data_IF_482938028461
#
_entry.id   IF_482938028461
#
_cell.length_a   1.000
_cell.length_b   1.000
_cell.length_c   1.000
_cell.angle_alpha   90.00
_cell.angle_beta   90.00
_cell.angle_gamma   90.00
#
_symmetry.space_group_name_H-M   'P 1'
#
loop_
_entity.id
_entity.type
_entity.pdbx_description
1 polymer ?
#
# COMPACT_ATOMS: atom_id res chain seq x y z
N UNK A 1 -13.77 -6.25 -11.82
CA UNK A 1 -12.89 -5.87 -12.56
C UNK A 1 -13.13 -4.49 -13.60
N UNK A 2 -14.19 -4.66 -14.53
CA UNK A 2 -14.20 -3.46 -14.96
C UNK A 2 -14.74 -1.98 -14.15
N UNK A 3 -15.54 -1.74 -13.05
CA UNK A 3 -15.84 -0.82 -12.74
C UNK A 3 -14.68 -0.40 -12.03
N UNK A 4 -13.35 -0.82 -11.55
CA UNK A 4 -12.25 -0.98 -11.15
C UNK A 4 -11.28 -0.17 -12.63
N UNK A 5 -11.54 -0.95 -13.72
CA UNK A 5 -10.48 -0.71 -14.58
C UNK A 5 -11.10 0.60 -15.24
N UNK A 6 -12.03 1.25 -14.66
CA UNK A 6 -12.77 2.58 -15.43
C UNK A 6 -12.37 3.22 -14.11
N UNK A 7 -12.03 3.69 -13.21
CA UNK A 7 -12.04 4.48 -12.45
C UNK A 7 -10.77 4.95 -12.03
N UNK A 8 -10.49 5.84 -11.20
CA UNK A 8 -9.14 6.18 -10.95
C UNK A 8 -8.83 6.34 -9.36
N UNK A 9 -8.05 5.85 -9.11
CA UNK A 9 -7.86 5.98 -7.55
C UNK A 9 -8.04 7.41 -6.76
N UNK A 10 -8.71 7.74 -5.92
CA UNK A 10 -8.78 9.06 -5.01
C UNK A 10 -7.54 9.56 -4.56
N UNK A 11 -7.33 11.03 -5.12
CA UNK A 11 -6.19 11.37 -4.41
C UNK A 11 -5.98 11.63 -3.03
N UNK A 12 -4.86 10.76 -2.37
CA UNK A 12 -4.22 11.03 -0.90
C UNK A 12 -4.35 12.00 -0.45
N UNK A 13 -4.80 12.71 0.77
CA UNK A 13 -3.74 13.20 1.34
C UNK A 13 -2.81 13.34 2.08
N UNK A 14 -1.81 14.09 2.83
CA UNK A 14 -0.42 14.01 3.30
C UNK A 14 -0.80 12.61 3.97
N UNK A 15 0.43 11.65 4.47
CA UNK A 15 0.97 11.04 5.22
C UNK A 15 1.85 11.35 6.10
N UNK A 16 2.26 10.25 6.66
CA UNK A 16 3.90 10.55 7.38
C UNK A 16 4.97 10.87 6.02
N UNK A 17 5.94 12.00 6.29
CA UNK A 17 7.00 12.31 5.53
C UNK A 17 7.88 10.66 5.17
N UNK A 18 7.84 10.19 7.15
CA UNK A 18 9.01 8.71 7.34
C UNK A 18 7.95 7.75 7.68
N UNK A 19 7.66 6.66 7.77
CA UNK A 19 7.05 5.84 8.56
C UNK A 19 8.56 5.21 9.85
N UNK A 20 7.62 4.76 11.11
CA UNK A 20 8.09 3.84 11.92
C UNK A 20 9.23 3.25 11.59
N UNK A 21 9.09 2.49 9.88
CA UNK A 21 9.79 1.30 9.84
C UNK A 21 10.64 2.05 9.12
N UNK A 22 11.29 3.32 9.29
CA UNK A 22 11.85 4.05 7.90
C UNK A 22 11.91 3.91 6.56
N UNK A 23 10.50 4.27 5.81
CA UNK A 23 10.44 4.22 4.79
C UNK A 23 9.13 5.52 4.33
N UNK A 24 9.65 5.83 3.20
CA UNK A 24 9.18 6.80 2.41
C UNK A 24 8.11 6.68 1.71
N UNK A 25 7.15 7.19 1.46
CA UNK A 25 6.02 6.97 0.22
C UNK A 25 7.10 7.27 -1.10
N UNK A 26 6.39 6.52 -2.16
CA UNK A 26 7.77 6.39 -3.60
C UNK A 26 8.04 4.73 -3.43
N UNK A 27 8.55 4.08 -2.29
CA UNK A 27 9.15 3.06 -2.08
C UNK A 27 8.47 2.07 -2.33
N UNK A 28 9.13 0.92 -3.06
CA UNK A 28 8.67 -0.11 -2.84
C UNK A 28 8.93 -1.72 -1.99
N UNK A 29 7.34 -1.54 -1.31
CA UNK A 29 7.10 -2.26 -0.07
C UNK A 29 6.47 -3.48 -0.03
N UNK A 30 6.57 -4.45 0.72
CA UNK A 30 5.39 -5.32 1.27
C UNK A 30 4.80 -4.72 2.14
N UNK A 31 3.45 -5.02 2.55
CA UNK A 31 2.42 -5.34 3.35
C UNK A 31 2.22 -6.53 3.64
N UNK A 32 2.13 -7.02 5.08
CA UNK A 32 1.41 -8.42 5.09
C UNK A 32 1.38 -8.95 6.75
N UNK A 33 -0.04 -9.45 6.69
CA UNK A 33 -0.99 -9.74 7.57
C UNK A 33 0.13 -10.62 8.81
N UNK A 34 0.01 -10.46 10.16
CA UNK A 34 0.55 -10.87 11.17
C UNK A 34 0.04 -12.33 11.33
N UNK A 35 -0.91 -12.74 10.53
CA UNK A 35 -1.63 -14.37 10.95
C UNK A 35 -1.63 -15.17 9.93
N UNK A 36 -0.95 -14.64 8.78
CA UNK A 36 -0.90 -15.81 7.41
C UNK A 36 0.31 -14.96 6.50
N UNK A 37 0.73 -16.23 5.43
CA UNK A 37 2.11 -15.74 4.78
C UNK A 37 1.08 -14.65 3.39
N UNK A 38 0.39 -14.07 2.95
CA UNK A 38 -0.35 -13.13 2.14
C UNK A 38 0.19 -12.28 2.04
N UNK A 39 1.46 -11.74 1.67
CA UNK A 39 1.63 -10.39 1.28
C UNK A 39 1.45 -9.65 0.19
N UNK A 40 0.99 -8.29 -0.02
CA UNK A 40 0.46 -7.23 -0.84
C UNK A 40 1.71 -6.36 -0.91
N UNK A 41 2.18 -6.41 -2.27
CA UNK A 41 3.29 -5.79 -3.21
C UNK A 41 3.16 -4.82 -3.81
N UNK A 42 3.59 -3.37 -3.81
CA UNK A 42 3.18 -2.50 -3.96
C UNK A 42 4.20 -1.19 -3.56
N UNK A 43 4.11 0.13 -4.46
CA UNK A 43 4.53 1.66 -3.76
C UNK A 43 3.81 1.94 -2.66
N UNK A 44 4.72 2.27 -1.83
CA UNK A 44 4.15 2.70 -0.54
C UNK A 44 3.34 4.18 -1.14
N UNK A 45 2.30 4.69 -1.17
CA UNK A 45 1.68 5.87 -1.47
C UNK A 45 1.27 6.84 -0.18
N UNK A 46 1.13 6.30 0.84
CA UNK A 46 1.04 6.50 1.83
C UNK A 46 1.01 5.67 3.14
N UNK A 47 1.54 6.31 4.08
CA UNK A 47 1.20 5.49 5.98
C UNK A 47 0.57 6.96 6.47
N UNK A 48 -0.29 6.59 7.60
CA UNK A 48 -0.07 7.49 8.95
C UNK A 48 -0.22 6.39 10.06
N UNK A 49 -0.73 6.52 11.42
CA UNK A 49 -0.96 6.08 12.31
C UNK A 49 -1.90 5.40 12.29
N UNK A 50 -2.97 5.32 11.14
CA UNK A 50 -4.27 4.30 11.39
C UNK A 50 -4.23 3.59 9.78
N UNK A 51 -3.52 3.88 8.68
CA UNK A 51 -4.02 3.55 7.50
C UNK A 51 -1.95 3.09 6.83
N UNK A 52 -2.17 2.06 6.13
CA UNK A 52 -0.87 2.19 4.74
C UNK A 52 -2.01 1.62 3.77
N UNK A 53 -1.41 2.42 2.61
CA UNK A 53 -2.11 2.34 1.44
C UNK A 53 -0.66 1.98 0.19
N UNK A 54 -1.19 1.43 -0.55
CA UNK A 54 -0.34 0.64 -1.50
C UNK A 54 -0.66 1.24 -3.11
N UNK A 55 -0.05 1.99 -3.86
CA UNK A 55 -0.30 2.09 -5.15
C UNK A 55 0.21 0.64 -6.06
N UNK A 56 -0.49 0.45 -6.64
CA UNK A 56 -0.36 -0.83 -6.95
C UNK A 56 -1.10 -0.75 -8.37
N UNK A 57 -0.23 -1.26 -9.45
CA UNK A 57 -0.45 -1.68 -11.24
C UNK A 57 -1.07 -3.22 -11.54
N UNK A 58 -2.63 -3.28 -11.31
CA UNK A 58 -2.87 -4.25 -11.78
C UNK A 58 -3.17 -4.85 -13.34
N UNK A 59 -2.76 -5.95 -13.83
CA UNK A 59 -3.27 -6.19 -15.35
C UNK A 59 -4.12 -6.18 -15.58
N UNK A 60 -5.46 -6.82 -14.78
CA UNK A 60 -7.22 -6.62 -14.96
C UNK A 60 -7.81 -5.81 -14.43
N UNK A 61 -6.93 -4.34 -13.28
CA UNK A 61 -7.52 -3.35 -13.09
C UNK A 61 -7.18 -1.89 -13.28
N UNK A 62 -5.59 -1.88 -13.91
CA UNK A 62 -5.25 -0.63 -14.12
C UNK A 62 -4.66 -0.04 -12.56
N UNK A 63 -4.94 1.12 -12.30
CA UNK A 63 -4.15 1.25 -11.02
C UNK A 63 -5.31 1.30 -10.13
N UNK A 64 -4.80 1.12 -8.99
CA UNK A 64 -5.69 0.77 -7.54
C UNK A 64 -4.56 1.28 -6.60
N UNK A 65 -5.55 1.84 -5.28
CA UNK A 65 -5.03 2.07 -4.64
C UNK A 65 -5.67 1.13 -3.21
N UNK A 66 -5.01 0.11 -2.92
CA UNK A 66 -5.10 -0.71 -1.54
C UNK A 66 -4.63 -0.21 -0.44
N UNK A 67 -5.72 -0.57 0.84
CA UNK A 67 -5.55 0.41 1.68
C UNK A 67 -5.98 -1.00 3.35
N UNK A 68 -4.76 -0.91 3.97
CA UNK A 68 -4.43 -2.09 5.01
C UNK A 68 -4.79 -0.89 6.25
N UNK A 69 -5.49 -1.40 7.75
CA UNK A 69 -5.42 -1.10 8.56
C UNK A 69 -3.76 -0.95 9.35
N UNK A 70 -2.86 -0.45 9.85
CA UNK A 70 -2.20 -0.63 10.71
C UNK A 70 -1.80 -1.46 11.59
N UNK A 71 -2.65 -1.93 12.53
CA UNK A 71 -3.08 -2.64 13.34
C UNK A 71 -3.16 -4.29 12.63
N UNK A 72 -2.41 -5.11 12.81
CA UNK A 72 -2.67 -6.25 12.64
C UNK A 72 -1.56 -7.00 11.37
N UNK A 73 -0.94 -5.27 10.51
CA UNK A 73 0.06 -6.06 9.07
C UNK A 73 0.93 -5.29 9.70
N UNK A 74 2.36 -5.77 8.98
CA UNK A 74 3.71 -5.48 9.07
C UNK A 74 4.03 -4.95 7.68
N UNK A 75 4.79 -4.09 7.74
CA UNK A 75 4.98 -2.69 6.67
C UNK A 75 6.94 -3.32 6.77
N UNK A 76 7.28 -3.36 5.50
CA UNK A 76 8.88 -3.98 5.12
C UNK A 76 9.21 -3.45 3.68
N UNK A 77 10.01 -2.74 3.67
CA UNK A 77 10.95 -3.14 2.14
C UNK A 77 10.31 -4.34 1.03
N UNK A 78 10.45 -4.17 -0.06
CA UNK A 78 10.60 -5.57 -0.49
C UNK A 78 11.94 -5.61 -0.77
N UNK A 79 12.66 -7.00 -0.32
CA UNK A 79 14.10 -7.44 -0.72
C UNK A 79 13.75 -8.17 -2.27
N UNK A 80 15.01 -7.77 -3.04
CA UNK A 80 14.79 -8.45 -4.35
C UNK A 80 15.37 -9.98 -4.29
#
# INVERSE_FOLDING_TARGET
LALARAATPAPLAPGDATTPEGLTPGERVSVRPLDQDAPAVGRLARCDAERITLAVDGPLTGPLHVHFPRVGYRLSRQRV
#
